data_IF_159986945860
#
_entry.id   IF_159986945860
#
_cell.length_a   1.000
_cell.length_b   1.000
_cell.length_c   1.000
_cell.angle_alpha   90.00
_cell.angle_beta   90.00
_cell.angle_gamma   90.00
#
_symmetry.space_group_name_H-M   'P 1'
#
loop_
_entity.id
_entity.type
_entity.pdbx_description
1 polymer ?
#
# COMPACT_ATOMS: atom_id res chain seq x y z
N UNK A 1 15.19 40.21 -33.74
CA UNK A 1 15.45 39.97 -31.96
C UNK A 1 13.81 38.48 -32.52
N UNK A 2 14.42 37.51 -31.97
CA UNK A 2 13.57 36.22 -32.34
C UNK A 2 13.28 35.39 -30.99
N UNK A 3 12.18 35.95 -30.81
CA UNK A 3 11.97 35.06 -29.38
C UNK A 3 11.90 33.70 -29.28
N UNK A 4 11.96 33.24 -28.07
CA UNK A 4 12.18 31.77 -28.05
C UNK A 4 11.62 31.56 -27.02
N UNK A 5 10.07 30.54 -27.89
CA UNK A 5 9.57 30.36 -26.89
C UNK A 5 9.52 29.01 -26.20
N UNK A 6 9.75 29.30 -24.97
CA UNK A 6 9.90 28.25 -23.73
C UNK A 6 8.45 26.87 -23.85
N UNK A 7 8.21 26.24 -24.91
CA UNK A 7 7.55 25.36 -24.07
C UNK A 7 8.51 23.72 -23.45
N UNK A 8 8.06 24.16 -22.75
CA UNK A 8 8.21 22.79 -21.60
C UNK A 8 6.63 22.50 -20.84
N UNK A 9 6.01 21.34 -21.85
CA UNK A 9 5.38 20.74 -21.79
C UNK A 9 5.77 19.48 -21.65
N UNK A 10 5.13 18.56 -20.84
CA UNK A 10 4.80 17.49 -20.77
C UNK A 10 6.38 16.80 -20.13
N UNK A 11 5.92 16.17 -18.73
CA UNK A 11 6.48 15.13 -17.62
C UNK A 11 5.68 15.06 -16.52
N UNK A 12 4.75 15.35 -16.13
CA UNK A 12 4.18 14.64 -15.02
C UNK A 12 2.69 13.81 -14.94
N UNK A 13 2.72 12.58 -15.54
CA UNK A 13 1.37 12.18 -15.53
C UNK A 13 1.56 10.37 -16.50
N UNK A 14 2.50 10.24 -15.54
CA UNK A 14 3.12 9.04 -15.50
C UNK A 14 3.53 8.43 -14.45
N UNK A 15 2.60 8.18 -13.26
CA UNK A 15 2.89 7.90 -12.16
C UNK A 15 1.84 6.70 -11.27
N UNK A 16 0.83 6.23 -11.89
CA UNK A 16 -0.20 6.12 -10.61
C UNK A 16 -0.69 4.92 -11.48
N UNK A 17 -0.57 4.06 -12.50
CA UNK A 17 -1.10 2.68 -13.08
C UNK A 17 -0.25 1.88 -12.83
N UNK A 18 0.06 1.57 -11.28
CA UNK A 18 0.35 0.19 -10.59
C UNK A 18 -0.22 -0.17 -9.98
N UNK A 19 -1.76 -0.98 -11.11
CA UNK A 19 -2.40 -2.20 -10.79
C UNK A 19 -2.43 -2.52 -9.45
N UNK A 20 -3.58 -2.06 -9.01
CA UNK A 20 -3.59 -2.44 -6.99
C UNK A 20 -3.59 -3.71 -6.84
N UNK A 21 -2.39 -4.57 -7.19
CA UNK A 21 -2.43 -6.16 -6.61
C UNK A 21 -2.28 -5.45 -5.01
N UNK A 22 -3.49 -5.84 -3.85
CA UNK A 22 -3.23 -5.69 -2.47
C UNK A 22 -2.27 -7.12 -1.89
N UNK A 23 -0.58 -6.21 -2.42
CA UNK A 23 0.60 -6.86 -1.51
C UNK A 23 -0.23 -7.26 0.06
N UNK A 24 0.38 -8.10 0.35
CA UNK A 24 0.07 -8.45 1.81
C UNK A 24 0.95 -7.30 2.62
N UNK A 25 0.39 -6.81 3.65
CA UNK A 25 1.00 -5.84 4.31
C UNK A 25 1.64 -6.91 6.21
N UNK A 26 3.13 -6.62 5.96
CA UNK A 26 3.67 -7.57 7.33
C UNK A 26 4.01 -6.68 8.10
N UNK A 27 3.65 -7.15 9.72
CA UNK A 27 3.70 -6.11 10.57
C UNK A 27 4.69 -7.16 11.73
N UNK A 28 5.69 -6.65 12.57
CA UNK A 28 6.02 -6.93 13.37
C UNK A 28 6.38 -6.04 14.70
N UNK A 29 5.64 -7.11 15.91
CA UNK A 29 5.83 -6.47 16.93
C UNK A 29 7.40 -5.96 17.68
N UNK A 30 7.93 -4.69 17.95
CA UNK A 30 8.95 -4.66 18.70
C UNK A 30 9.47 -5.51 20.09
N UNK A 31 8.32 -5.25 20.56
CA UNK A 31 8.38 -6.10 22.00
C UNK A 31 8.89 -7.73 21.89
N UNK A 32 7.88 -8.34 21.49
CA UNK A 32 7.82 -9.38 21.55
C UNK A 32 8.71 -10.58 20.17
N UNK A 33 9.34 -9.46 19.45
CA UNK A 33 9.62 -10.27 18.22
C UNK A 33 8.54 -10.50 17.00
N UNK A 34 7.16 -10.99 17.25
CA UNK A 34 6.21 -11.14 16.60
C UNK A 34 6.12 -10.94 15.49
N UNK A 35 5.77 -11.36 14.39
CA UNK A 35 5.47 -11.22 13.17
C UNK A 35 3.67 -11.43 12.49
N UNK A 36 3.27 -10.48 12.32
CA UNK A 36 1.51 -10.58 11.85
C UNK A 36 1.36 -10.25 10.09
N UNK A 37 0.35 -10.71 9.63
CA UNK A 37 0.25 -10.17 8.12
C UNK A 37 -1.23 -9.83 8.16
N UNK A 38 -1.25 -9.06 7.61
CA UNK A 38 -2.72 -8.04 6.94
C UNK A 38 -2.71 -8.44 5.06
N UNK A 39 -3.62 -9.22 4.80
CA UNK A 39 -4.17 -8.90 3.41
C UNK A 39 -3.02 -10.67 3.06
N UNK A 40 -3.33 -10.50 1.60
CA UNK A 40 -4.50 -10.10 1.06
C UNK A 40 -5.54 -10.54 0.95
N UNK A 41 -6.51 -9.93 1.26
CA UNK A 41 -8.39 -10.99 1.42
C UNK A 41 -8.84 -10.57 -0.59
N UNK A 42 -8.08 -11.37 -0.80
CA UNK A 42 -8.63 -11.72 -2.54
C UNK A 42 -9.78 -12.55 -1.87
N UNK A 43 -9.57 -12.98 -0.88
CA UNK A 43 -11.11 -14.92 -1.11
C UNK A 43 -12.32 -14.07 -0.88
N UNK A 44 -11.79 -12.57 -0.21
CA UNK A 44 -13.14 -11.97 0.19
C UNK A 44 -13.93 -11.15 -1.16
N UNK A 45 -13.10 -10.98 -2.17
CA UNK A 45 -13.81 -10.04 -3.30
C UNK A 45 -14.84 -10.96 -4.02
N UNK A 46 -14.63 -12.31 -3.66
CA UNK A 46 -16.02 -13.33 -4.46
C UNK A 46 -16.71 -13.39 -3.99
N UNK A 47 -17.19 -13.15 -2.39
CA UNK A 47 -18.38 -13.55 -1.58
C UNK A 47 -18.79 -12.28 -1.20
N UNK A 48 -17.97 -11.15 -1.50
CA UNK A 48 -18.81 -9.86 -0.82
C UNK A 48 -18.30 -8.98 -1.53
N UNK A 49 -18.98 -7.60 -1.88
CA UNK A 49 -18.35 -6.45 -2.22
C UNK A 49 -17.89 -5.48 -1.23
N UNK A 50 -17.24 -6.29 -0.60
CA UNK A 50 -16.32 -5.92 0.73
C UNK A 50 -14.99 -5.06 -0.11
N UNK A 51 -14.58 -4.03 0.18
CA UNK A 51 -13.89 -3.12 -0.04
C UNK A 51 -12.34 -3.74 0.72
N UNK A 52 -11.78 -4.40 0.33
CA UNK A 52 -10.42 -5.06 1.10
C UNK A 52 -9.31 -4.34 1.22
N UNK A 53 -9.58 -2.76 0.97
CA UNK A 53 -8.78 -2.04 1.52
C UNK A 53 -8.65 -1.53 2.29
N UNK A 54 -9.88 -1.65 3.45
CA UNK A 54 -10.41 -0.76 4.17
C UNK A 54 -10.08 -1.88 5.03
N UNK A 55 -10.40 -3.43 5.24
CA UNK A 55 -9.93 -4.09 5.86
C UNK A 55 -8.54 -4.68 6.59
N UNK A 56 -7.46 -4.16 5.19
CA UNK A 56 -6.22 -4.32 5.43
C UNK A 56 -5.87 -2.98 6.33
N UNK A 57 -6.30 -1.94 6.18
CA UNK A 57 -6.24 -0.63 7.30
C UNK A 57 -6.60 -0.85 8.51
N UNK A 58 -7.92 -1.86 8.51
CA UNK A 58 -8.47 -2.01 9.98
C UNK A 58 -7.43 -2.68 10.68
N UNK A 59 -6.83 -3.99 10.20
CA UNK A 59 -5.83 -4.76 10.99
C UNK A 59 -4.38 -3.84 10.77
N UNK A 60 -4.12 -3.40 9.87
CA UNK A 60 -2.82 -2.76 9.87
C UNK A 60 -3.25 -1.76 11.15
N UNK A 61 -4.16 -1.25 11.62
CA UNK A 61 -4.25 -0.05 12.32
C UNK A 61 -4.68 -0.51 14.01
N UNK A 62 -5.27 -1.97 13.95
CA UNK A 62 -5.23 -2.88 15.21
C UNK A 62 -3.72 -3.28 16.02
N UNK A 63 -3.16 -3.55 15.06
CA UNK A 63 -1.86 -4.34 14.75
C UNK A 63 -0.98 -3.27 15.90
N UNK A 64 -0.81 -1.98 14.34
CA UNK A 64 -0.16 -0.89 15.10
C UNK A 64 -0.81 -0.51 16.51
N UNK A 65 -1.66 -0.13 17.20
CA UNK A 65 -2.68 -0.09 18.76
C UNK A 65 -1.79 -1.17 19.69
N UNK A 66 -1.46 -2.40 19.30
CA UNK A 66 -1.00 -3.66 19.92
C UNK A 66 0.87 -3.17 19.89
N UNK A 67 1.67 -2.34 19.47
CA UNK A 67 2.57 -1.97 18.98
C UNK A 67 3.52 -2.86 18.12
N UNK A 68 2.84 -3.20 16.70
CA UNK A 68 3.44 -3.94 15.83
C UNK A 68 3.89 -2.55 15.03
N UNK A 69 4.68 -2.69 14.33
CA UNK A 69 5.44 -1.56 13.35
C UNK A 69 5.54 -2.32 11.67
N UNK A 70 5.21 -1.80 10.89
CA UNK A 70 5.00 -2.77 9.62
C UNK A 70 6.37 -2.80 8.78
N UNK A 71 6.38 -4.01 8.62
CA UNK A 71 7.48 -3.95 8.17
C UNK A 71 7.89 -3.48 6.59
N UNK A 72 9.15 -3.14 6.60
CA UNK A 72 9.22 -2.26 4.67
C UNK A 72 8.74 -3.53 3.31
N UNK A 73 7.90 -3.42 2.67
CA UNK A 73 7.42 -4.88 2.19
C UNK A 73 9.25 -5.07 1.48
N UNK A 74 9.44 -6.56 1.46
CA UNK A 74 10.76 -6.76 0.88
C UNK A 74 10.72 -6.27 -0.81
N UNK A 75 11.83 -5.38 -0.83
CA UNK A 75 12.26 -4.92 -2.39
C UNK A 75 12.71 -5.88 -2.74
N UNK A 76 11.73 -6.88 -3.42
CA UNK A 76 12.38 -8.30 -5.09
C UNK A 76 12.73 -7.13 -5.75
#
# INVERSE_FOLDING_TARGET
MTMRITTVAALAAVCLLTACKSEPIYLRNAATGATAQCGPYNHLLTTTNTNVSILEQKCVSALKEQGYEPLAAPKY
#
